data_IF_406190367212
#
_entry.id   IF_406190367212
#
_cell.length_a   1.000
_cell.length_b   1.000
_cell.length_c   1.000
_cell.angle_alpha   90.00
_cell.angle_beta   90.00
_cell.angle_gamma   90.00
#
_symmetry.space_group_name_H-M   'P 1'
#
loop_
_entity.id
_entity.type
_entity.pdbx_description
1 polymer ?
#
# COMPACT_ATOMS: atom_id res chain seq x y z
N UNK A 1 18.49 20.20 30.44
CA UNK A 1 17.50 20.82 29.71
C UNK A 1 16.42 19.35 28.74
N UNK A 2 15.47 19.69 29.89
CA UNK A 2 14.47 18.38 29.75
C UNK A 2 13.90 18.36 27.95
N UNK A 3 14.26 17.35 27.23
CA UNK A 3 13.52 17.29 26.06
C UNK A 3 12.31 17.52 26.28
N UNK A 4 11.35 18.81 26.03
CA UNK A 4 10.02 18.79 25.48
C UNK A 4 9.79 18.11 24.05
N UNK A 5 9.56 17.03 24.32
CA UNK A 5 8.98 16.83 22.95
C UNK A 5 7.96 17.49 23.01
N UNK A 6 7.99 17.79 21.58
CA UNK A 6 6.92 19.03 20.89
C UNK A 6 5.86 17.71 20.52
N UNK A 7 5.04 18.04 21.51
CA UNK A 7 3.76 16.35 20.52
C UNK A 7 3.37 17.64 19.43
N UNK A 8 4.08 16.94 18.13
CA UNK A 8 3.14 17.34 17.28
C UNK A 8 1.53 17.03 16.88
N UNK A 9 0.56 18.06 17.03
CA UNK A 9 -0.56 17.00 16.76
C UNK A 9 -0.69 16.25 15.81
N UNK A 10 -1.29 15.09 15.89
CA UNK A 10 -1.93 14.34 15.45
C UNK A 10 -2.43 14.83 14.30
N UNK A 11 -2.02 14.45 12.88
CA UNK A 11 -2.21 15.30 11.33
C UNK A 11 -4.34 15.01 11.61
N UNK A 12 -5.17 15.59 11.28
CA UNK A 12 -6.49 15.36 11.51
C UNK A 12 -7.02 14.89 9.79
N UNK A 13 -7.69 13.99 9.72
CA UNK A 13 -8.05 13.26 8.83
C UNK A 13 -9.43 13.79 8.49
N UNK A 14 -9.76 14.07 7.29
CA UNK A 14 -11.67 14.30 6.50
C UNK A 14 -11.97 12.83 5.45
N UNK A 15 -13.20 12.95 5.41
CA UNK A 15 -13.62 11.69 4.37
C UNK A 15 -13.66 12.69 2.95
N UNK A 16 -13.20 11.75 2.00
CA UNK A 16 -13.15 12.27 0.53
C UNK A 16 -14.82 11.63 -0.50
N UNK A 17 -14.73 11.75 -1.14
CA UNK A 17 -15.93 10.99 -2.26
C UNK A 17 -14.94 9.98 -3.21
N UNK A 18 -15.70 9.10 -3.29
CA UNK A 18 -15.25 7.70 -4.14
C UNK A 18 -14.54 7.71 -5.32
N UNK A 19 -14.64 9.22 -5.82
CA UNK A 19 -13.89 9.53 -7.17
C UNK A 19 -12.44 10.00 -7.00
N UNK A 20 -12.29 10.12 -5.81
CA UNK A 20 -11.26 10.53 -5.64
C UNK A 20 -9.94 9.31 -5.56
N UNK A 21 -10.71 8.34 -5.86
CA UNK A 21 -9.67 7.13 -6.11
C UNK A 21 -9.50 6.90 -7.37
N UNK A 22 -10.28 7.29 -8.60
CA UNK A 22 -9.96 7.92 -10.01
C UNK A 22 -8.90 8.74 -9.61
N UNK A 23 -8.98 9.64 -9.25
CA UNK A 23 -8.43 10.98 -8.95
C UNK A 23 -6.64 10.64 -8.86
N UNK A 24 -6.16 9.61 -7.56
CA UNK A 24 -5.02 8.94 -6.68
C UNK A 24 -4.71 8.68 -8.34
N UNK A 25 -5.23 7.53 -9.21
CA UNK A 25 -4.15 6.97 -9.99
C UNK A 25 -3.82 8.17 -11.35
N UNK A 26 -4.46 9.33 -11.53
CA UNK A 26 -4.30 10.13 -12.36
C UNK A 26 -3.35 11.10 -12.04
N UNK A 27 -3.31 11.23 -10.43
CA UNK A 27 -2.33 11.83 -9.89
C UNK A 27 -0.83 11.61 -9.68
N UNK A 28 -0.58 10.02 -9.36
CA UNK A 28 -0.05 9.19 -9.37
C UNK A 28 0.63 9.20 -11.01
N UNK A 29 -0.02 9.29 -11.98
CA UNK A 29 -0.08 9.18 -13.17
C UNK A 29 1.16 10.37 -13.61
N UNK A 30 0.57 11.59 -13.06
CA UNK A 30 1.10 13.14 -13.37
C UNK A 30 2.20 12.85 -12.89
N UNK A 31 2.50 12.30 -11.87
CA UNK A 31 3.83 12.84 -10.78
C UNK A 31 4.91 12.08 -11.54
N UNK A 32 4.37 10.82 -12.27
CA UNK A 32 5.66 9.76 -13.15
C UNK A 32 5.85 10.83 -14.16
N UNK A 33 4.91 11.72 -14.82
CA UNK A 33 4.99 12.46 -16.40
C UNK A 33 5.63 13.78 -16.10
N UNK A 34 5.73 14.12 -14.69
CA UNK A 34 6.14 15.28 -14.30
C UNK A 34 8.33 14.73 -14.23
N UNK A 35 8.40 13.77 -14.06
CA UNK A 35 10.07 13.42 -13.98
C UNK A 35 10.37 11.95 -14.63
N UNK A 36 9.79 11.36 -15.38
CA UNK A 36 9.75 10.23 -15.93
C UNK A 36 11.25 9.38 -15.82
N UNK A 37 12.47 9.70 -16.60
CA UNK A 37 13.99 9.66 -16.15
C UNK A 37 13.85 9.77 -14.30
N UNK A 38 13.82 10.28 -13.49
CA UNK A 38 14.13 9.63 -11.99
C UNK A 38 13.14 8.70 -11.76
N UNK A 39 12.21 8.64 -12.03
CA UNK A 39 11.29 7.55 -11.42
C UNK A 39 11.51 6.38 -12.12
N UNK A 40 12.03 6.12 -13.43
CA UNK A 40 12.42 4.86 -13.91
C UNK A 40 13.40 4.54 -13.46
N UNK A 41 14.37 5.54 -12.88
CA UNK A 41 15.95 5.08 -12.00
C UNK A 41 15.49 4.67 -10.86
N UNK A 42 14.64 5.18 -9.81
CA UNK A 42 14.11 4.48 -8.74
C UNK A 42 13.21 3.36 -9.18
N UNK A 43 12.65 3.26 -10.10
CA UNK A 43 11.86 1.34 -10.18
C UNK A 43 13.26 0.76 -10.64
N UNK A 44 13.88 1.24 -11.63
CA UNK A 44 15.07 0.15 -11.90
C UNK A 44 15.82 -0.49 -10.54
N UNK A 45 16.12 0.24 -9.74
CA UNK A 45 17.02 0.62 -8.51
C UNK A 45 16.45 -0.24 -7.50
N UNK A 46 14.94 -0.41 -7.32
CA UNK A 46 13.35 -1.42 -6.69
C UNK A 46 13.94 -2.02 -7.02
N UNK A 47 13.70 -2.44 -8.68
CA UNK A 47 13.66 -4.06 -9.22
C UNK A 47 15.04 -4.66 -9.01
N UNK A 48 15.98 -4.51 -9.03
CA UNK A 48 17.42 -4.96 -8.42
C UNK A 48 17.62 -5.52 -7.77
N UNK A 49 17.12 -3.73 -6.42
CA UNK A 49 17.02 -4.75 -4.93
C UNK A 49 16.34 -5.80 -4.68
N UNK A 50 15.16 -5.54 -5.36
CA UNK A 50 14.17 -7.00 -4.87
C UNK A 50 14.52 -8.34 -5.61
N UNK A 51 15.46 -7.87 -7.40
CA UNK A 51 15.59 -9.11 -7.48
C UNK A 51 17.27 -9.54 -6.73
N UNK A 52 17.85 -8.66 -6.19
CA UNK A 52 19.29 -8.83 -5.61
C UNK A 52 18.48 -10.06 -4.35
N UNK A 53 17.35 -9.20 -3.18
CA UNK A 53 16.76 -10.01 -1.98
C UNK A 53 16.40 -11.07 -2.29
N UNK A 54 16.06 -11.42 -3.07
CA UNK A 54 15.27 -12.51 -3.90
C UNK A 54 16.30 -14.18 -3.68
N UNK A 55 17.37 -13.69 -3.88
CA UNK A 55 18.34 -14.59 -4.32
C UNK A 55 18.85 -15.05 -2.56
N UNK A 56 18.62 -14.15 -1.27
CA UNK A 56 18.70 -14.11 -0.13
C UNK A 56 17.98 -15.91 0.23
N UNK A 57 18.28 -16.70 1.43
CA UNK A 57 18.09 -17.14 2.45
C UNK A 57 16.76 -16.14 3.07
N UNK A 58 15.72 -16.08 2.55
CA UNK A 58 14.52 -15.10 3.16
C UNK A 58 14.31 -14.08 2.70
N UNK A 59 14.85 -14.43 1.33
CA UNK A 59 14.49 -13.06 0.33
C UNK A 59 13.21 -12.02 0.50
N UNK A 60 12.04 -13.20 0.26
CA UNK A 60 10.61 -12.83 0.79
C UNK A 60 10.16 -11.84 1.73
N UNK A 61 10.61 -12.47 3.18
CA UNK A 61 10.36 -11.93 4.44
C UNK A 61 11.32 -10.35 4.07
N UNK A 62 12.56 -10.25 3.81
CA UNK A 62 12.79 -8.84 4.02
C UNK A 62 12.71 -8.16 2.85
N UNK A 63 11.90 -8.49 1.47
CA UNK A 63 11.62 -7.51 0.78
C UNK A 63 10.42 -6.91 1.19
N UNK A 64 9.59 -8.11 1.66
CA UNK A 64 8.36 -7.65 2.32
C UNK A 64 8.14 -6.16 3.78
N UNK A 65 9.43 -6.78 4.60
CA UNK A 65 9.68 -5.85 5.82
C UNK A 65 10.07 -4.71 4.78
N UNK A 66 11.51 -3.86 3.65
CA UNK A 66 11.56 -3.11 3.56
C UNK A 66 10.89 -2.34 2.73
N UNK A 67 9.27 -2.92 2.14
CA UNK A 67 8.21 -2.44 1.28
C UNK A 67 7.67 -1.52 1.63
N UNK A 68 7.77 -0.53 3.06
CA UNK A 68 7.43 0.70 3.75
C UNK A 68 7.98 1.72 3.54
N UNK A 69 9.47 0.89 3.89
CA UNK A 69 10.56 2.32 3.55
C UNK A 69 10.68 2.58 1.98
N UNK A 70 10.76 1.54 0.96
CA UNK A 70 11.33 1.81 -0.06
C UNK A 70 9.70 2.44 -1.01
N UNK A 71 8.44 2.68 -0.39
CA UNK A 71 7.42 2.56 -1.27
C UNK A 71 7.39 4.40 -0.08
N UNK A 72 8.04 4.41 0.96
CA UNK A 72 8.49 6.03 1.41
C UNK A 72 8.94 6.69 0.99
N UNK A 73 9.95 6.42 0.26
CA UNK A 73 11.08 6.91 -0.66
C UNK A 73 10.32 8.01 -2.18
N UNK A 74 9.70 6.91 -2.65
CA UNK A 74 8.50 7.11 -3.93
C UNK A 74 7.70 7.93 -3.34
N UNK A 75 7.14 8.12 -2.45
CA UNK A 75 6.03 8.84 -1.46
C UNK A 75 6.96 10.90 -1.18
N UNK A 76 7.89 10.70 -0.40
CA UNK A 76 8.56 11.53 -0.34
C UNK A 76 9.37 12.44 -1.58
N UNK A 77 9.13 11.04 -2.53
CA UNK A 77 9.87 11.98 -3.65
C UNK A 77 8.67 12.50 -4.94
N UNK A 78 7.75 12.28 -4.80
CA UNK A 78 6.31 12.48 -5.44
C UNK A 78 5.77 14.07 -4.36
N UNK A 79 5.85 13.87 -3.43
CA UNK A 79 5.67 14.96 -2.46
C UNK A 79 6.60 16.18 -3.07
N UNK A 80 8.28 16.08 -3.11
CA UNK A 80 9.01 17.15 -3.50
C UNK A 80 8.82 17.43 -4.93
N UNK A 81 8.66 16.60 -5.60
CA UNK A 81 7.85 17.02 -7.17
C UNK A 81 7.65 18.30 -7.31
N UNK A 82 6.29 17.36 -6.57
CA UNK A 82 5.21 18.58 -6.04
C UNK A 82 5.20 19.95 -5.41
N UNK A 83 5.62 19.75 -4.33
CA UNK A 83 6.14 21.09 -4.19
C UNK A 83 7.16 22.24 -5.09
N UNK A 84 7.83 21.54 -5.73
CA UNK A 84 8.98 22.30 -6.23
C UNK A 84 8.39 23.08 -7.63
N UNK A 85 7.29 22.07 -8.53
CA UNK A 85 5.80 22.29 -9.46
C UNK A 85 5.60 23.93 -8.80
N UNK A 86 4.94 23.64 -7.77
CA UNK A 86 4.20 24.99 -6.60
C UNK A 86 4.76 25.75 -6.66
N UNK A 87 6.11 25.83 -6.36
CA UNK A 87 6.66 26.85 -6.10
C UNK A 87 7.42 27.62 -7.65
N UNK A 88 7.87 26.63 -8.64
CA UNK A 88 8.15 27.45 -9.74
C UNK A 88 7.05 27.89 -10.55
N UNK A 89 5.66 27.41 -10.39
CA UNK A 89 4.21 28.34 -10.49
C UNK A 89 4.35 29.76 -10.15
N UNK A 90 4.84 29.70 -8.60
CA UNK A 90 4.73 31.13 -8.18
C UNK A 90 5.42 32.22 -8.30
N UNK A 91 6.95 31.94 -9.22
CA UNK A 91 8.02 32.29 -9.63
C UNK A 91 7.73 33.06 -10.92
N UNK A 92 7.55 31.99 -12.14
CA UNK A 92 6.92 32.14 -13.44
C UNK A 92 5.83 32.74 -13.70
N UNK A 93 5.98 33.30 -14.64
CA UNK A 93 4.83 34.62 -15.20
C UNK A 93 3.81 33.90 -15.62
N UNK A 94 2.27 34.44 -15.58
CA UNK A 94 1.60 33.44 -15.87
C UNK A 94 1.18 33.51 -17.64
N UNK A 95 1.00 32.26 -18.12
CA UNK A 95 1.09 32.00 -19.65
C UNK A 95 2.72 31.90 -20.33
N UNK A 96 3.48 31.43 -19.30
CA UNK A 96 5.22 30.72 -19.68
C UNK A 96 5.05 29.31 -19.33
N UNK A 97 5.31 28.59 -20.02
CA UNK A 97 5.16 26.64 -19.64
C UNK A 97 6.62 27.10 -18.33
N UNK A 98 5.87 26.33 -17.45
CA UNK A 98 6.94 26.04 -16.58
C UNK A 98 8.08 24.91 -16.45
N UNK A 99 9.32 25.48 -16.14
CA UNK A 99 10.00 24.29 -16.24
C UNK A 99 10.39 23.22 -15.23
N UNK A 100 10.48 22.40 -15.46
CA UNK A 100 10.56 21.02 -14.54
C UNK A 100 11.48 21.07 -13.81
N UNK A 101 11.94 21.39 -12.51
CA UNK A 101 12.66 22.18 -11.92
C UNK A 101 12.95 20.72 -11.04
N UNK A 102 13.73 19.58 -11.66
CA UNK A 102 13.46 17.98 -10.93
C UNK A 102 15.43 18.01 -10.15
N UNK A 103 16.15 19.00 -10.61
CA UNK A 103 17.25 18.76 -10.22
C UNK A 103 17.74 18.82 -8.80
N UNK A 104 18.35 17.92 -8.32
CA UNK A 104 18.28 17.66 -6.52
C UNK A 104 17.05 17.25 -6.20
N UNK A 105 16.21 16.57 -6.84
CA UNK A 105 14.93 16.07 -5.81
C UNK A 105 14.89 14.76 -5.08
N UNK A 106 16.47 14.00 -5.88
CA UNK A 106 16.31 12.85 -5.38
C UNK A 106 17.65 12.92 -3.84
N UNK A 107 18.40 13.97 -4.53
CA UNK A 107 19.49 14.14 -3.10
C UNK A 107 18.32 14.46 -2.02
N UNK A 108 17.36 15.85 -1.74
CA UNK A 108 16.70 16.05 -1.07
C UNK A 108 15.58 14.91 -0.24
N UNK A 109 15.36 14.04 -1.31
CA UNK A 109 14.44 13.00 -0.59
C UNK A 109 15.28 11.86 -0.19
N UNK A 110 16.68 11.28 -0.46
CA UNK A 110 17.43 10.75 0.11
C UNK A 110 17.96 11.69 1.66
N UNK A 111 18.14 12.60 1.79
CA UNK A 111 18.06 13.27 3.03
C UNK A 111 16.83 13.10 4.30
N UNK A 112 15.70 13.31 3.03
CA UNK A 112 14.17 13.05 4.12
C UNK A 112 14.28 11.98 4.64
N UNK A 113 14.77 10.77 3.78
CA UNK A 113 14.28 9.58 3.93
C UNK A 113 15.17 8.95 5.03
N UNK A 114 16.66 9.40 5.04
CA UNK A 114 17.46 8.47 5.63
C UNK A 114 17.35 9.29 7.55
N UNK A 115 16.69 10.54 7.61
CA UNK A 115 16.27 10.96 8.55
C UNK A 115 14.96 10.45 9.45
N UNK A 116 14.17 9.66 8.45
CA UNK A 116 12.83 9.08 8.66
C UNK A 116 13.07 7.39 8.61
N UNK A 117 14.20 6.75 8.56
CA UNK A 117 14.41 5.31 7.93
C UNK A 117 14.10 4.78 9.21
N UNK A 118 14.70 4.84 10.03
CA UNK A 118 14.66 4.29 11.74
C UNK A 118 13.05 4.25 12.01
N UNK A 119 12.07 5.18 11.98
CA UNK A 119 11.05 5.18 12.33
C UNK A 119 10.55 4.02 11.35
N UNK A 120 10.78 4.59 9.88
CA UNK A 120 9.71 3.35 9.00
C UNK A 120 10.48 2.11 8.86
N UNK A 121 11.69 1.41 9.53
CA UNK A 121 12.05 0.24 9.38
C UNK A 121 10.91 0.20 10.79
N UNK A 122 11.12 0.19 11.83
CA UNK A 122 10.60 0.29 12.82
C UNK A 122 8.79 -0.41 12.83
N UNK A 123 8.25 0.91 12.02
CA UNK A 123 6.66 1.09 11.74
C UNK A 123 6.59 -0.13 10.46
N UNK A 124 7.50 -0.67 9.67
CA UNK A 124 7.12 -1.71 8.88
C UNK A 124 7.42 -3.34 9.66
N UNK A 125 7.96 -3.50 10.78
CA UNK A 125 8.53 -4.55 11.13
C UNK A 125 7.12 -4.38 12.32
N UNK A 126 6.69 -3.52 12.57
CA UNK A 126 5.35 -3.68 13.54
C UNK A 126 4.17 -4.35 12.68
N UNK A 127 3.75 -3.20 11.54
CA UNK A 127 2.95 -3.87 10.73
C UNK A 127 3.27 -5.53 9.71
N UNK A 128 3.90 -5.86 9.41
CA UNK A 128 4.82 -7.34 9.36
C UNK A 128 4.18 -8.37 10.55
N UNK A 129 4.72 -7.99 11.52
CA UNK A 129 4.28 -8.01 13.07
C UNK A 129 2.93 -8.71 13.27
N UNK A 130 2.10 -7.24 13.07
CA UNK A 130 0.44 -7.26 13.32
C UNK A 130 0.04 -8.07 12.30
N UNK A 131 0.39 -8.30 10.80
CA UNK A 131 -0.29 -8.57 9.56
C UNK A 131 0.34 -10.50 9.88
N UNK A 132 1.40 -10.85 10.48
CA UNK A 132 1.38 -12.03 10.51
C UNK A 132 0.49 -12.81 11.86
N UNK A 133 0.62 -11.95 12.53
CA UNK A 133 -0.47 -12.57 13.98
C UNK A 133 -1.62 -12.79 13.15
N UNK A 134 -2.43 -11.25 12.47
CA UNK A 134 -3.72 -11.44 12.05
C UNK A 134 -3.66 -12.53 10.81
N UNK A 135 -3.02 -12.36 10.13
CA UNK A 135 -3.41 -13.73 9.17
C UNK A 135 -3.14 -14.97 9.79
N UNK A 136 -2.22 -15.17 10.53
CA UNK A 136 -2.26 -16.46 11.29
C UNK A 136 -3.39 -17.18 12.20
N UNK A 137 -3.93 -16.07 12.77
CA UNK A 137 -5.06 -16.21 13.52
C UNK A 137 -6.30 -16.58 12.21
N UNK A 138 -6.44 -15.50 11.51
CA UNK A 138 -7.59 -15.77 10.06
C UNK A 138 -7.33 -17.45 9.83
N UNK A 139 -5.85 -17.83 9.12
CA UNK A 139 -5.73 -18.70 8.41
C UNK A 139 -6.07 -20.10 9.77
N UNK A 140 -5.89 -20.26 10.64
CA UNK A 140 -6.10 -21.27 11.87
C UNK A 140 -7.45 -21.18 11.61
N UNK A 141 -8.08 -19.79 12.06
CA UNK A 141 -9.78 -20.18 12.50
C UNK A 141 -10.62 -20.42 11.49
N UNK A 142 -10.27 -19.76 10.36
CA UNK A 142 -11.10 -20.06 9.03
C UNK A 142 -10.53 -22.07 8.43
N UNK A 143 -9.30 -22.04 8.81
CA UNK A 143 -8.73 -23.28 8.74
C UNK A 143 -9.55 -24.61 9.34
N UNK A 144 -9.60 -24.43 10.95
CA UNK A 144 -10.41 -25.57 11.67
C UNK A 144 -11.96 -25.11 11.14
N UNK A 145 -12.60 -24.03 10.95
CA UNK A 145 -14.23 -24.44 10.53
C UNK A 145 -14.33 -24.61 9.20
N UNK A 146 -13.59 -24.51 8.53
CA UNK A 146 -13.01 -25.82 7.20
C UNK A 146 -12.89 -27.19 7.27
N UNK A 147 -11.67 -27.22 8.27
CA UNK A 147 -12.21 -28.55 8.72
C UNK A 147 -13.10 -29.52 9.33
N UNK A 148 -13.46 -28.40 10.17
CA UNK A 148 -14.78 -28.94 11.10
C UNK A 148 -16.16 -29.59 9.87
N UNK A 149 -16.35 -28.31 9.06
CA UNK A 149 -17.45 -28.46 7.85
C UNK A 149 -17.20 -29.30 7.15
N UNK A 150 -15.68 -30.15 7.05
CA UNK A 150 -15.84 -30.92 5.51
C UNK A 150 -15.56 -32.10 6.77
N UNK A 151 -15.83 -32.43 8.25
CA UNK A 151 -16.04 -33.53 9.18
C UNK A 151 -17.35 -34.02 9.09
N UNK A 152 -18.09 -32.93 9.33
CA UNK A 152 -19.45 -32.95 9.81
C UNK A 152 -20.16 -33.50 8.50
N UNK A 153 -19.75 -32.67 7.27
CA UNK A 153 -20.19 -33.27 5.74
C UNK A 153 -19.73 -34.95 5.55
N UNK A 154 -18.70 -35.14 5.60
CA UNK A 154 -18.20 -36.40 5.69
C UNK A 154 -18.75 -36.96 6.21
N UNK A 155 -19.07 -37.76 7.59
CA UNK A 155 -20.19 -37.97 8.74
C UNK A 155 -21.54 -37.83 7.90
N UNK A 156 -22.15 -36.53 7.39
CA UNK A 156 -23.31 -36.49 6.93
C UNK A 156 -23.62 -37.62 5.46
N UNK A 157 -22.26 -37.66 4.82
CA UNK A 157 -22.26 -38.12 3.04
C UNK A 157 -22.54 -39.56 3.52
N UNK A 158 -21.53 -40.63 4.70
CA UNK A 158 -21.96 -41.80 4.75
C UNK A 158 -23.35 -42.01 4.88
N UNK A 159 -24.29 -41.45 5.47
CA UNK A 159 -25.86 -41.88 5.68
C UNK A 159 -26.50 -41.71 4.54
N UNK A 160 -25.68 -40.90 3.39
CA UNK A 160 -26.59 -41.32 1.90
C UNK A 160 -25.63 -42.72 1.10
N UNK A 161 -26.69 -42.58 0.14
CA UNK A 161 -26.32 -43.29 -1.16
C UNK A 161 -24.59 -43.31 -1.85
N UNK A 162 -24.29 -43.99 -2.15
CA UNK A 162 -23.06 -44.33 -2.53
C UNK A 162 -22.68 -43.49 -3.60
N UNK A 163 -23.80 -43.15 -4.46
CA UNK A 163 -23.03 -42.42 -5.65
C UNK A 163 -23.75 -40.96 -5.30
N UNK A 164 -24.60 -40.63 -4.68
CA UNK A 164 -24.91 -39.19 -4.14
C UNK A 164 -24.17 -38.69 -3.51
N UNK A 165 -23.58 -39.16 -2.45
CA UNK A 165 -22.65 -39.28 -1.12
C UNK A 165 -21.31 -38.75 -2.01
N UNK A 166 -20.79 -39.08 -3.12
CA UNK A 166 -19.90 -39.01 -3.42
C UNK A 166 -19.94 -37.32 -3.75
N UNK A 167 -20.91 -37.37 -5.15
CA UNK A 167 -21.36 -36.02 -6.14
C UNK A 167 -21.56 -34.99 -4.84
N UNK A 168 -21.87 -34.89 -3.70
CA UNK A 168 -22.80 -33.81 -2.37
C UNK A 168 -20.94 -33.36 -1.77
N UNK A 169 -20.17 -34.47 -1.37
CA UNK A 169 -18.77 -34.66 -1.15
C UNK A 169 -18.24 -33.25 -2.03
N UNK A 170 -17.98 -33.56 -3.18
CA UNK A 170 -17.32 -32.79 -3.97
C UNK A 170 -17.58 -31.50 -3.99
N UNK A 171 -19.13 -31.06 -3.99
CA UNK A 171 -19.82 -30.16 -4.21
C UNK A 171 -19.68 -29.62 -3.38
N UNK A 172 -19.73 -30.45 -1.76
CA UNK A 172 -19.34 -29.29 -0.39
C UNK A 172 -18.01 -28.39 -0.44
N UNK A 173 -17.16 -29.74 -0.80
CA UNK A 173 -15.44 -29.14 -0.73
C UNK A 173 -14.96 -27.71 -1.46
N UNK A 174 -15.64 -27.91 -2.83
CA UNK A 174 -16.02 -26.99 -3.39
C UNK A 174 -15.99 -25.70 -2.99
N UNK A 175 -18.00 -25.60 -2.47
CA UNK A 175 -18.08 -24.67 -1.79
C UNK A 175 -17.45 -23.97 -0.80
N UNK A 176 -17.04 -25.08 -0.07
CA UNK A 176 -16.10 -24.53 1.09
C UNK A 176 -14.91 -24.05 0.55
N UNK A 177 -14.65 -24.40 0.06
CA UNK A 177 -12.93 -23.64 -0.87
C UNK A 177 -12.77 -22.64 -1.02
N UNK A 178 -14.35 -22.17 -1.78
CA UNK A 178 -14.82 -21.06 -2.41
C UNK A 178 -15.25 -20.13 -1.38
N UNK A 179 -15.90 -20.67 -0.48
CA UNK A 179 -16.22 -19.86 1.07
C UNK A 179 -14.52 -19.00 1.62
N UNK A 180 -14.00 -20.30 1.70
CA UNK A 180 -12.72 -19.47 2.80
C UNK A 180 -11.84 -18.96 1.69
N UNK A 181 -11.84 -18.82 0.41
CA UNK A 181 -11.14 -18.05 -0.81
C UNK A 181 -11.41 -16.51 -0.01
N UNK A 182 -12.82 -16.70 -0.54
CA UNK A 182 -13.50 -15.33 0.02
C UNK A 182 -13.53 -14.35 1.17
N UNK A 183 -13.33 -15.69 2.07
CA UNK A 183 -12.81 -14.52 3.88
C UNK A 183 -11.56 -14.24 3.74
N UNK A 184 -10.40 -14.88 3.30
CA UNK A 184 -9.04 -14.85 3.08
C UNK A 184 -8.98 -13.13 1.87
N UNK A 185 -10.05 -13.06 0.88
CA UNK A 185 -9.57 -12.21 0.07
C UNK A 185 -10.04 -10.78 0.63
N UNK A 186 -11.22 -10.76 1.25
CA UNK A 186 -12.05 -9.90 2.71
C UNK A 186 -10.91 -9.65 3.60
N UNK A 187 -10.05 -10.62 4.44
CA UNK A 187 -9.18 -10.30 5.75
C UNK A 187 -8.14 -9.98 4.53
N UNK A 188 -7.37 -9.95 3.68
CA UNK A 188 -6.24 -9.12 3.05
C UNK A 188 -6.44 -7.77 2.52
N UNK A 189 -7.82 -7.69 1.81
CA UNK A 189 -8.58 -6.32 1.69
C UNK A 189 -8.53 -5.12 2.97
N UNK A 190 -8.70 -5.91 3.92
CA UNK A 190 -9.25 -4.97 5.08
C UNK A 190 -7.84 -4.44 5.71
N UNK A 191 -6.98 -5.45 5.37
CA UNK A 191 -5.99 -5.23 6.16
C UNK A 191 -5.08 -3.96 5.11
N UNK A 192 -5.49 -4.32 3.96
CA UNK A 192 -5.01 -3.40 3.36
C UNK A 192 -5.34 -1.61 3.14
N UNK A 193 -7.29 -1.80 3.40
CA UNK A 193 -7.49 -0.58 3.96
C UNK A 193 -6.84 -0.35 5.17
N UNK A 194 -6.60 -0.92 5.95
CA UNK A 194 -6.04 -0.56 7.37
C UNK A 194 -4.62 0.31 7.43
N UNK A 195 -3.80 -0.43 6.57
CA UNK A 195 -2.43 -0.05 6.72
C UNK A 195 -2.37 0.86 5.84
N UNK A 196 -3.03 1.00 4.71
CA UNK A 196 -3.15 2.30 3.66
C UNK A 196 -2.41 3.44 3.86
N UNK A 197 -2.57 4.32 5.33
CA UNK A 197 -1.47 5.50 5.22
C UNK A 197 -0.40 5.20 5.91
N UNK A 198 -0.54 4.27 6.75
CA UNK A 198 1.06 4.03 7.91
C UNK A 198 2.13 4.62 7.11
N UNK A 199 2.56 4.43 5.82
CA UNK A 199 3.58 4.76 5.43
C UNK A 199 4.07 6.49 5.16
N UNK A 200 2.66 7.17 4.66
CA UNK A 200 2.62 8.27 4.48
C UNK A 200 2.55 8.79 5.51
N UNK A 201 1.73 8.51 6.92
CA UNK A 201 2.04 9.47 8.04
C UNK A 201 3.38 9.66 8.46
N UNK A 202 4.09 8.01 8.83
CA UNK A 202 5.76 8.27 9.47
C UNK A 202 6.50 9.17 8.36
N UNK A 203 6.33 8.73 6.68
CA UNK A 203 7.27 9.65 5.82
C UNK A 203 6.85 11.05 5.68
N UNK A 204 5.88 11.16 5.90
CA UNK A 204 5.28 12.58 5.71
C UNK A 204 4.90 13.41 6.91
N UNK A 205 4.13 13.00 6.93
CA UNK A 205 3.48 13.62 8.71
C UNK A 205 4.46 13.48 10.02
N UNK A 206 5.52 12.21 9.85
CA UNK A 206 6.39 12.25 11.24
C UNK A 206 5.86 11.60 12.07
N UNK A 207 4.61 11.56 12.30
CA UNK A 207 3.76 10.38 13.14
C UNK A 207 4.72 9.19 13.66
N UNK A 208 4.55 9.08 14.89
CA UNK A 208 5.05 8.00 15.71
C UNK A 208 4.79 6.46 14.90
N UNK A 209 5.25 5.24 14.79
CA UNK A 209 5.05 4.52 14.38
C UNK A 209 3.77 3.42 14.70
N UNK A 210 3.68 3.31 16.29
CA UNK A 210 2.27 2.94 17.00
C UNK A 210 0.78 4.40 16.06
N UNK A 211 1.31 5.24 16.76
CA UNK A 211 0.12 5.94 16.37
C UNK A 211 -0.10 6.12 15.02
N UNK A 212 0.99 6.10 13.83
CA UNK A 212 0.80 6.05 12.44
C UNK A 212 -0.45 4.80 12.26
N UNK A 213 -0.56 3.34 12.56
CA UNK A 213 -0.98 2.40 12.88
C UNK A 213 -2.54 2.47 13.51
N UNK A 214 -2.75 3.01 14.23
CA UNK A 214 -4.28 3.45 14.97
C UNK A 214 -5.03 4.78 14.07
N UNK A 215 -4.09 6.05 13.58
CA UNK A 215 -4.65 7.13 12.74
C UNK A 215 -5.05 6.55 10.75
N UNK A 216 -4.14 5.68 10.59
CA UNK A 216 -4.49 4.77 9.03
C UNK A 216 -5.43 3.58 9.45
N UNK A 217 -5.70 3.19 10.74
CA UNK A 217 -6.90 2.46 10.77
C UNK A 217 -8.49 3.24 10.56
N UNK A 218 -8.09 4.36 11.64
CA UNK A 218 -9.73 4.94 11.46
C UNK A 218 -9.84 6.14 10.22
N UNK A 219 -8.91 6.29 8.97
CA UNK A 219 -8.60 6.76 8.26
C UNK A 219 -9.20 6.48 6.99
N UNK A 220 -8.37 5.23 7.12
CA UNK A 220 -8.64 4.04 5.99
C UNK A 220 -10.75 3.40 5.85
N UNK A 221 -10.72 3.35 7.28
CA UNK A 221 -11.95 2.87 6.96
C UNK A 221 -13.26 3.99 7.15
N UNK A 222 -12.83 5.16 7.77
CA UNK A 222 -13.30 6.40 6.96
C UNK A 222 -13.54 6.74 5.68
N UNK A 223 -12.61 6.07 5.02
CA UNK A 223 -12.43 6.46 3.06
C UNK A 223 -12.26 4.75 2.84
N UNK A 224 -13.10 4.22 3.17
CA UNK A 224 -13.32 3.15 2.66
C UNK A 224 -13.51 2.88 0.88
N UNK A 225 -14.70 3.82 0.38
CA UNK A 225 -15.26 3.98 -0.77
C UNK A 225 -14.28 4.45 -1.83
N UNK A 226 -13.20 5.12 -1.38
CA UNK A 226 -12.41 5.69 -2.60
C UNK A 226 -11.17 4.80 -2.30
N UNK A 227 -10.55 4.18 -1.30
CA UNK A 227 -9.99 3.38 -0.99
C UNK A 227 -10.08 2.08 -2.15
N UNK A 228 -11.75 1.53 -2.04
CA UNK A 228 -12.04 0.61 -2.61
C UNK A 228 -11.95 0.75 -4.13
N UNK A 229 -12.53 1.67 -4.71
CA UNK A 229 -12.19 2.36 -5.96
C UNK A 229 -10.71 2.10 -6.59
N UNK A 230 -9.80 2.34 -5.73
CA UNK A 230 -8.63 2.50 -5.92
C UNK A 230 -7.72 0.96 -5.91
N UNK A 231 -8.02 0.08 -5.22
CA UNK A 231 -7.67 -1.13 -4.93
C UNK A 231 -8.28 -1.94 -5.81
N UNK A 232 -9.89 -1.65 -6.59
CA UNK A 232 -10.39 -2.83 -7.26
C UNK A 232 -9.70 -2.25 -8.94
N UNK A 233 -9.37 -1.25 -9.18
CA UNK A 233 -8.63 -0.96 -10.53
C UNK A 233 -7.21 -1.18 -10.36
N UNK A 234 -6.26 -1.40 -9.12
CA UNK A 234 -5.36 -1.53 -8.91
C UNK A 234 -5.06 -3.34 -9.67
N UNK A 235 -6.23 -4.46 -9.73
CA UNK A 235 -5.94 -5.60 -10.17
C UNK A 235 -5.74 -5.47 -11.25
N UNK A 236 -6.73 -5.21 -12.37
CA UNK A 236 -6.37 -5.21 -13.70
C UNK A 236 -5.49 -4.35 -14.28
N UNK A 237 -4.87 -3.15 -13.89
CA UNK A 237 -4.06 -2.35 -14.03
C UNK A 237 -2.43 -2.98 -13.92
N UNK A 238 -2.54 -3.96 -12.66
CA UNK A 238 -1.21 -4.80 -12.41
C UNK A 238 -1.40 -6.32 -13.68
N UNK A 239 -2.44 -6.70 -13.59
CA UNK A 239 -2.25 -7.54 -14.58
C UNK A 239 -1.60 -6.93 -16.21
N UNK A 240 -2.21 -6.20 -16.40
CA UNK A 240 -1.89 -4.97 -18.05
C UNK A 240 -0.14 -5.33 -17.69
N UNK A 241 0.05 -4.26 -16.33
CA UNK A 241 1.48 -3.52 -16.14
C UNK A 241 2.52 -5.32 -16.27
N UNK A 242 1.78 -6.24 -15.91
CA UNK A 242 2.60 -7.65 -16.10
C UNK A 242 2.75 -8.01 -17.91
N UNK A 243 1.91 -8.04 -18.37
CA UNK A 243 1.80 -8.84 -19.70
C UNK A 243 3.25 -7.89 -20.62
N UNK A 244 3.78 -7.13 -20.59
CA UNK A 244 5.49 -6.93 -20.74
C UNK A 244 6.20 -7.37 -20.10
N UNK A 245 5.89 -8.56 -19.94
CA UNK A 245 7.35 -9.44 -18.87
C UNK A 245 7.71 -8.63 -17.98
N UNK A 246 6.55 -8.12 -16.92
CA UNK A 246 6.90 -7.22 -15.75
C UNK A 246 7.24 -5.53 -16.08
N UNK A 247 7.49 -5.36 -17.32
CA UNK A 247 8.44 -4.27 -17.76
C UNK A 247 7.29 -2.83 -17.37
N UNK A 248 6.17 -3.06 -17.56
CA UNK A 248 4.66 -2.30 -17.12
C UNK A 248 5.04 -1.97 -14.90
N UNK A 249 5.71 -2.61 -14.60
CA UNK A 249 6.10 -2.46 -13.14
C UNK A 249 6.84 -1.07 -13.20
N UNK A 250 7.81 -1.03 -14.00
CA UNK A 250 8.52 0.17 -13.66
C UNK A 250 8.02 1.86 -14.27
N UNK A 251 6.41 1.54 -14.03
CA UNK A 251 5.96 2.90 -14.87
C UNK A 251 4.77 2.53 -13.10
N UNK A 252 4.52 1.42 -13.25
CA UNK A 252 2.95 1.14 -12.01
C UNK A 252 3.70 2.06 -10.82
N UNK A 253 5.11 1.12 -10.57
CA UNK A 253 5.77 1.35 -9.19
C UNK A 253 5.95 3.20 -8.67
N UNK A 254 6.45 4.12 -9.58
CA UNK A 254 5.90 5.11 -9.63
C UNK A 254 4.61 5.80 -9.45
N UNK A 255 3.92 5.31 -10.11
CA UNK A 255 2.16 5.44 -9.94
C UNK A 255 1.57 5.36 -9.25
N UNK A 256 1.66 4.32 -8.17
CA UNK A 256 1.48 4.08 -6.66
C UNK A 256 1.88 4.45 -6.18
N UNK A 257 3.37 5.19 -6.01
CA UNK A 257 3.98 5.68 -5.37
C UNK A 257 3.37 7.55 -5.11
N UNK A 258 2.97 8.01 -6.33
CA UNK A 258 2.30 9.55 -6.45
C UNK A 258 1.34 9.19 -5.86
N UNK A 259 0.52 8.06 -6.47
CA UNK A 259 -0.99 7.99 -5.65
C UNK A 259 -0.71 8.38 -4.46
N UNK A 260 -0.43 7.34 -3.44
CA UNK A 260 -0.17 7.33 -2.14
C UNK A 260 -0.16 8.70 -1.86
N UNK A 261 0.82 9.01 -1.97
CA UNK A 261 1.12 10.80 -2.00
C UNK A 261 -0.29 11.44 -1.91
N UNK A 262 -0.64 11.25 -3.31
CA UNK A 262 -1.99 12.58 -3.50
C UNK A 262 -3.44 11.69 -2.63
N UNK A 263 -3.67 10.48 -1.93
CA UNK A 263 -4.03 9.92 -1.33
C UNK A 263 -4.01 10.82 0.30
N UNK A 264 -2.52 10.84 0.63
CA UNK A 264 -2.39 11.18 1.86
C UNK A 264 -2.30 12.63 2.23
N UNK A 265 -2.43 13.25 1.25
CA UNK A 265 -3.02 15.11 0.85
C UNK A 265 -3.81 14.95 1.20
N UNK A 266 -5.03 14.57 0.14
CA UNK A 266 -6.48 14.64 0.50
C UNK A 266 -7.08 14.05 1.01
N UNK A 267 -6.71 13.60 1.84
CA UNK A 267 -7.19 12.79 3.58
C UNK A 267 -6.87 13.95 4.56
N UNK A 268 -5.55 14.36 4.45
CA UNK A 268 -5.11 14.37 5.54
C UNK A 268 -4.92 15.84 5.24
N UNK A 269 -4.66 16.85 4.41
CA UNK A 269 -4.87 18.03 4.15
C UNK A 269 -3.42 18.36 3.35
N UNK A 270 -2.84 19.75 3.24
CA UNK A 270 -1.82 19.78 2.69
C UNK A 270 -0.72 20.37 3.17
N UNK A 271 -1.08 21.02 4.65
CA UNK A 271 -0.07 21.50 5.74
C UNK A 271 0.44 19.73 6.06
N UNK A 272 -0.37 18.82 6.66
CA UNK A 272 0.18 17.78 6.68
C UNK A 272 1.17 16.86 6.04
N UNK A 273 0.99 17.33 4.52
CA UNK A 273 2.13 16.85 3.26
C UNK A 273 2.91 17.53 3.30
N UNK A 274 3.63 18.79 3.83
CA UNK A 274 4.46 20.07 3.30
C UNK A 274 6.09 19.17 3.48
#
# INVERSE_FOLDING_TARGET
MTSTDLIVPDPVFRRVPAAFGLRWWMDGWRSFMQAPLPWLGLAVALLVLLWLLGELPMGGLLSQWLSLPLLAFGVIFAALLRKRAAQARTITPQGMPVEPQNEGTLSSTTQRWTGRIGPLLLVSLLVLALGGVIGAVIVMGLGAMFGLGLASFGAFAKVMTPGVGMAAGLGALAGSLMTLLLLVLLALYLFSVAFWFVNTLVALGGVSPWNAVKLSVRAGFTNLAPITLFTVLLLPISIVAMLPFGLGLLVLFPVLSGASFASYRDVFGDEAAA
#
